data_IF_564015447103
#
_entry.id   IF_564015447103
#
_cell.length_a   1.000
_cell.length_b   1.000
_cell.length_c   1.000
_cell.angle_alpha   90.00
_cell.angle_beta   90.00
_cell.angle_gamma   90.00
#
_symmetry.space_group_name_H-M   'P 1'
#
loop_
_entity.id
_entity.type
_entity.pdbx_description
1 polymer ?
#
# COMPACT_ATOMS: atom_id res chain seq x y z
N UNK A 1 33.24 -48.41 36.15
CA UNK A 1 35.14 -48.67 35.65
C UNK A 1 35.40 -48.87 34.22
N UNK A 2 35.87 -47.87 33.37
CA UNK A 2 37.08 -47.49 32.54
C UNK A 2 37.02 -49.00 31.90
N UNK A 3 37.51 -48.95 30.67
CA UNK A 3 38.25 -47.48 30.05
C UNK A 3 38.20 -47.81 28.32
N UNK A 4 38.33 -46.58 27.68
CA UNK A 4 39.13 -46.39 26.25
C UNK A 4 39.09 -47.29 25.07
N UNK A 5 39.16 -46.33 23.95
CA UNK A 5 39.93 -45.98 22.79
C UNK A 5 40.34 -46.61 21.32
N UNK A 6 39.83 -46.37 20.25
CA UNK A 6 40.57 -46.28 19.21
C UNK A 6 39.85 -46.71 18.20
N UNK A 7 39.36 -45.22 16.96
CA UNK A 7 40.52 -44.47 16.10
C UNK A 7 39.95 -44.59 14.53
N UNK A 8 39.57 -43.73 14.00
CA UNK A 8 39.46 -43.90 12.50
C UNK A 8 38.25 -42.74 12.02
N UNK A 9 38.99 -41.64 11.88
CA UNK A 9 37.96 -40.66 10.69
C UNK A 9 37.68 -41.40 9.70
N UNK A 10 36.63 -40.47 8.96
CA UNK A 10 36.60 -39.66 7.61
C UNK A 10 35.04 -38.50 7.39
N UNK A 11 35.87 -37.52 7.02
CA UNK A 11 35.01 -36.47 5.94
C UNK A 11 33.96 -35.58 6.86
N UNK A 12 34.67 -34.65 7.15
CA UNK A 12 34.15 -32.80 7.32
C UNK A 12 34.19 -32.16 5.58
N UNK A 13 32.86 -31.59 4.99
CA UNK A 13 32.92 -30.63 4.26
C UNK A 13 33.04 -29.47 4.49
N UNK A 14 33.70 -28.60 5.00
CA UNK A 14 33.92 -26.82 4.97
C UNK A 14 34.88 -26.70 3.89
N UNK A 15 34.16 -26.07 2.95
CA UNK A 15 35.09 -25.08 2.08
C UNK A 15 35.36 -23.97 2.13
N UNK A 16 36.25 -23.33 2.95
CA UNK A 16 36.58 -22.12 3.09
C UNK A 16 36.82 -21.34 1.42
N UNK A 17 36.54 -19.97 1.88
CA UNK A 17 36.73 -19.03 0.86
C UNK A 17 38.73 -18.70 1.16
N UNK A 18 38.99 -18.34 0.34
CA UNK A 18 40.60 -18.31 0.18
C UNK A 18 41.08 -16.95 -0.47
N UNK A 19 41.49 -15.68 -0.13
CA UNK A 19 41.81 -14.72 -0.66
C UNK A 19 43.31 -14.75 -1.68
N UNK A 20 43.31 -13.83 -2.89
CA UNK A 20 44.34 -13.84 -2.94
C UNK A 20 44.18 -12.44 -4.52
N UNK A 21 44.63 -11.47 -3.78
CA UNK A 21 45.46 -10.29 -4.24
C UNK A 21 45.66 -10.64 -5.63
N UNK A 22 45.61 -10.11 -6.75
CA UNK A 22 47.01 -10.18 -7.86
C UNK A 22 46.35 -8.59 -8.82
N UNK A 23 46.96 -7.52 -8.57
CA UNK A 23 46.98 -6.50 -9.65
C UNK A 23 47.59 -6.27 -10.53
N UNK A 24 47.04 -6.10 -12.36
CA UNK A 24 48.07 -6.22 -13.11
C UNK A 24 49.02 -5.22 -12.86
N UNK A 25 50.23 -4.81 -13.64
CA UNK A 25 51.43 -4.21 -13.84
C UNK A 25 51.37 -3.31 -14.97
N UNK A 26 51.97 -2.00 -14.84
CA UNK A 26 51.80 -1.20 -16.50
C UNK A 26 52.71 -1.43 -17.12
N UNK A 27 52.81 -1.51 -18.60
CA UNK A 27 54.04 -0.90 -19.40
C UNK A 27 53.65 -0.50 -20.55
N UNK A 28 54.23 0.96 -20.52
CA UNK A 28 55.42 1.55 -21.16
C UNK A 28 54.73 1.59 -22.86
N UNK A 29 54.42 3.23 -23.31
CA UNK A 29 54.90 3.92 -24.47
C UNK A 29 55.67 3.21 -25.85
N UNK A 30 54.92 3.09 -26.99
CA UNK A 30 55.77 3.49 -28.28
C UNK A 30 55.09 5.08 -28.84
N UNK A 31 56.11 5.51 -29.09
CA UNK A 31 55.41 7.15 -29.21
C UNK A 31 55.57 6.75 -31.62
N UNK A 32 54.83 7.46 -32.05
CA UNK A 32 54.75 8.09 -33.42
C UNK A 32 53.69 7.56 -34.39
N UNK A 33 52.50 8.13 -35.57
CA UNK A 33 53.29 9.43 -35.87
C UNK A 33 51.78 9.96 -36.50
N UNK A 34 51.37 11.26 -36.68
CA UNK A 34 50.35 11.61 -37.45
C UNK A 34 49.13 11.33 -37.74
N UNK A 35 48.28 11.64 -37.49
CA UNK A 35 46.60 12.39 -38.27
C UNK A 35 46.03 13.81 -37.31
N UNK A 36 46.12 14.46 -38.09
CA UNK A 36 44.82 16.10 -37.20
C UNK A 36 43.69 15.55 -36.99
N UNK A 37 43.36 16.04 -35.86
CA UNK A 37 41.88 16.81 -35.68
C UNK A 37 40.91 17.41 -36.43
N UNK A 38 39.86 17.15 -36.63
CA UNK A 38 38.63 17.80 -37.49
C UNK A 38 38.31 18.79 -36.77
N UNK A 39 38.52 20.10 -37.29
CA UNK A 39 38.08 21.65 -37.12
C UNK A 39 36.69 21.78 -36.85
N UNK A 40 36.59 22.07 -35.51
CA UNK A 40 34.88 23.04 -34.95
C UNK A 40 34.89 23.94 -35.82
N UNK A 41 33.62 24.34 -36.97
CA UNK A 41 33.58 25.79 -37.00
C UNK A 41 32.35 26.24 -36.26
N UNK A 42 32.63 27.25 -35.77
CA UNK A 42 31.34 28.06 -34.76
C UNK A 42 31.38 29.34 -36.07
N UNK A 43 30.05 29.27 -36.01
CA UNK A 43 29.45 30.43 -36.73
C UNK A 43 27.84 30.60 -35.84
N UNK A 44 27.25 32.22 -35.85
CA UNK A 44 26.16 32.97 -34.95
C UNK A 44 24.83 32.58 -35.59
N UNK A 45 24.35 32.69 -34.90
CA UNK A 45 23.05 33.36 -35.35
C UNK A 45 21.95 33.24 -36.39
N UNK A 46 20.68 32.45 -36.71
CA UNK A 46 19.79 33.13 -37.02
C UNK A 46 19.39 32.15 -38.16
N UNK A 47 18.23 31.68 -37.36
CA UNK A 47 16.77 30.96 -38.26
C UNK A 47 16.08 30.74 -37.78
N UNK A 48 15.19 31.34 -37.40
CA UNK A 48 13.77 31.23 -36.51
C UNK A 48 12.79 31.00 -38.00
N UNK A 49 12.65 29.67 -38.45
CA UNK A 49 11.57 29.05 -38.81
C UNK A 49 11.76 27.58 -38.90
N UNK A 50 10.73 26.63 -38.58
CA UNK A 50 10.01 25.40 -38.62
C UNK A 50 9.81 24.60 -37.87
N UNK A 51 9.29 24.93 -36.76
CA UNK A 51 7.85 24.51 -35.97
C UNK A 51 7.14 23.70 -36.50
N UNK A 52 7.56 23.31 -37.22
CA UNK A 52 6.39 21.95 -38.05
C UNK A 52 6.06 21.06 -37.07
N UNK A 53 5.24 21.09 -36.34
CA UNK A 53 4.47 20.51 -34.85
C UNK A 53 4.02 18.93 -35.36
N UNK A 54 5.00 18.11 -36.31
CA UNK A 54 4.81 16.79 -36.73
C UNK A 54 3.87 16.46 -35.44
N UNK A 55 2.70 15.89 -35.11
CA UNK A 55 2.34 15.33 -34.20
C UNK A 55 2.97 14.27 -33.58
N UNK A 56 3.45 13.52 -32.42
CA UNK A 56 4.45 12.60 -32.10
C UNK A 56 3.60 11.39 -32.63
N UNK A 57 4.29 10.51 -33.12
CA UNK A 57 3.91 9.12 -33.78
C UNK A 57 3.39 8.47 -32.39
N UNK A 58 2.11 7.90 -32.92
CA UNK A 58 0.94 7.32 -31.49
C UNK A 58 2.18 6.26 -30.99
N UNK A 59 2.67 5.83 -31.41
CA UNK A 59 4.05 4.85 -30.62
C UNK A 59 4.96 6.03 -29.41
N UNK A 60 5.26 7.03 -29.81
CA UNK A 60 5.92 7.74 -28.92
C UNK A 60 4.96 8.38 -28.20
N UNK A 61 3.35 8.48 -28.10
CA UNK A 61 2.34 9.06 -27.24
C UNK A 61 2.16 8.00 -26.59
N UNK A 62 1.99 6.85 -27.49
CA UNK A 62 1.64 5.76 -26.29
C UNK A 62 2.80 4.91 -25.35
N UNK A 63 4.69 5.35 -25.64
CA UNK A 63 5.83 4.74 -25.16
C UNK A 63 5.35 5.96 -23.90
N UNK A 64 5.38 7.46 -24.02
CA UNK A 64 5.08 8.92 -23.58
C UNK A 64 4.35 8.12 -22.36
N UNK A 65 3.34 7.90 -22.47
CA UNK A 65 2.14 7.55 -21.68
C UNK A 65 2.40 6.24 -20.85
N UNK A 66 3.15 5.19 -21.25
CA UNK A 66 4.08 3.94 -20.60
C UNK A 66 4.65 4.32 -19.57
N UNK A 67 5.73 5.36 -20.01
CA UNK A 67 6.91 5.48 -19.24
C UNK A 67 6.10 6.84 -17.83
N UNK A 68 5.40 7.21 -18.60
CA UNK A 68 4.48 8.34 -16.75
C UNK A 68 3.57 7.36 -16.21
N UNK A 69 2.95 6.29 -16.70
CA UNK A 69 2.57 5.36 -15.87
C UNK A 69 3.52 4.66 -15.27
N UNK A 70 4.84 4.40 -15.76
CA UNK A 70 5.66 3.66 -15.04
C UNK A 70 6.34 4.85 -13.83
N UNK A 71 6.41 5.78 -14.44
CA UNK A 71 6.89 7.34 -12.91
C UNK A 71 5.90 7.14 -11.75
N UNK A 72 4.49 7.02 -12.39
CA UNK A 72 3.73 7.26 -11.01
C UNK A 72 3.44 5.76 -10.23
N UNK A 73 3.93 4.71 -10.63
CA UNK A 73 4.34 3.85 -9.88
C UNK A 73 5.77 3.72 -9.10
N UNK A 74 6.64 4.82 -9.61
CA UNK A 74 7.59 4.64 -8.61
C UNK A 74 7.67 4.94 -7.04
N UNK A 75 8.55 4.32 -6.37
CA UNK A 75 8.23 3.99 -4.78
C UNK A 75 9.31 4.76 -3.64
N UNK A 76 9.72 5.68 -3.25
CA UNK A 76 10.51 5.95 -2.58
C UNK A 76 11.06 4.64 -1.55
N UNK A 77 12.47 4.58 -0.96
CA UNK A 77 12.83 3.54 0.36
C UNK A 77 11.90 3.10 1.23
N UNK A 78 11.31 4.16 1.37
CA UNK A 78 10.14 3.48 2.41
C UNK A 78 8.51 3.47 1.96
N UNK A 79 8.87 3.07 0.41
CA UNK A 79 7.62 2.50 -0.43
C UNK A 79 6.32 3.34 -0.45
N UNK A 80 6.69 4.66 -0.23
CA UNK A 80 5.75 5.97 -0.69
C UNK A 80 5.98 6.22 -2.58
N UNK A 81 4.28 6.30 -2.63
CA UNK A 81 4.05 7.25 -4.01
C UNK A 81 4.15 8.43 -4.04
N UNK A 82 4.51 9.07 -5.11
CA UNK A 82 4.36 10.40 -5.39
C UNK A 82 3.14 11.15 -4.67
N UNK A 83 2.23 10.49 -4.78
CA UNK A 83 1.00 10.59 -4.34
C UNK A 83 0.84 10.76 -3.22
N UNK A 84 0.89 9.34 -2.63
CA UNK A 84 1.37 9.74 -0.77
C UNK A 84 1.97 10.90 -0.38
N UNK A 85 2.99 11.31 -1.05
CA UNK A 85 3.81 12.77 -0.60
C UNK A 85 2.90 13.76 -0.52
N UNK A 86 2.07 13.86 -1.56
CA UNK A 86 1.05 14.92 -1.78
C UNK A 86 0.19 14.87 -0.82
N UNK A 87 0.11 13.62 -0.28
CA UNK A 87 -1.52 13.81 0.40
C UNK A 87 -0.63 13.80 2.04
N UNK A 88 0.48 13.94 2.29
CA UNK A 88 1.48 14.72 3.62
C UNK A 88 1.42 15.38 3.53
N UNK A 89 0.79 16.84 2.40
CA UNK A 89 1.26 18.24 3.01
C UNK A 89 -0.03 19.31 2.01
N UNK A 90 0.11 20.16 3.05
CA UNK A 90 -1.23 20.79 2.61
C UNK A 90 -1.05 21.87 1.45
N UNK A 91 0.12 21.84 1.31
CA UNK A 91 0.32 23.12 -0.20
C UNK A 91 0.55 22.31 -1.75
N UNK A 92 -0.22 20.48 -1.66
CA UNK A 92 0.10 19.54 -2.73
C UNK A 92 -0.72 19.86 -3.26
N UNK A 93 -1.54 20.25 -3.04
CA UNK A 93 -3.15 20.22 -3.66
C UNK A 93 -3.33 19.83 -5.27
N UNK A 94 -2.62 21.15 -5.80
CA UNK A 94 -2.66 20.72 -7.52
C UNK A 94 -1.77 19.85 -7.73
N UNK A 95 -0.82 19.69 -7.27
CA UNK A 95 0.12 18.26 -7.65
C UNK A 95 -0.52 16.83 -7.00
N UNK A 96 -1.08 16.74 -6.14
CA UNK A 96 -2.06 15.64 -5.97
C UNK A 96 -2.91 15.32 -7.10
N UNK A 97 -3.76 16.68 -7.43
CA UNK A 97 -4.79 16.65 -8.06
C UNK A 97 -4.56 16.19 -9.88
N UNK A 98 -3.00 16.21 -10.32
CA UNK A 98 -2.74 16.43 -11.54
C UNK A 98 -2.13 15.07 -11.53
N UNK A 99 -1.49 14.49 -10.50
CA UNK A 99 -1.06 13.11 -10.13
C UNK A 99 -2.33 12.08 -10.42
N UNK A 100 -3.32 12.46 -9.66
CA UNK A 100 -4.68 11.60 -9.74
C UNK A 100 -5.24 11.94 -11.09
N UNK A 101 -5.25 12.65 -11.94
CA UNK A 101 -5.85 12.83 -13.15
C UNK A 101 -4.59 12.26 -14.18
N UNK A 102 -3.55 11.99 -13.92
CA UNK A 102 -2.67 11.34 -14.77
C UNK A 102 -2.54 9.78 -14.41
N UNK A 103 -3.58 9.44 -14.20
CA UNK A 103 -3.45 7.96 -13.34
C UNK A 103 -2.78 7.49 -12.28
N UNK A 104 -2.57 8.20 -11.20
CA UNK A 104 -1.31 7.39 -10.22
C UNK A 104 -2.85 6.53 -9.46
N UNK A 105 -1.90 5.30 -8.93
CA UNK A 105 -2.59 4.40 -8.11
C UNK A 105 -3.28 5.21 -6.71
N UNK A 106 -4.53 5.53 -6.85
CA UNK A 106 -5.54 6.23 -5.61
C UNK A 106 -5.60 5.00 -4.57
N UNK A 107 -4.94 3.67 -4.84
CA UNK A 107 -5.31 2.77 -3.76
C UNK A 107 -3.96 2.06 -3.42
N UNK A 108 -2.88 2.60 -3.49
CA UNK A 108 -1.25 2.66 -3.68
C UNK A 108 -1.20 2.25 -1.86
N UNK A 109 -0.50 0.53 -1.31
CA UNK A 109 -0.77 0.41 -0.42
C UNK A 109 0.95 0.36 0.26
N UNK A 110 0.94 1.24 1.34
CA UNK A 110 2.58 1.17 1.77
C UNK A 110 2.63 0.48 3.18
N UNK A 111 3.42 -0.73 3.19
CA UNK A 111 4.25 -1.45 4.33
C UNK A 111 4.62 -0.07 5.31
N UNK A 112 4.65 -1.07 6.72
CA UNK A 112 6.00 -0.34 7.49
C UNK A 112 5.27 0.83 8.39
N UNK A 113 6.30 1.38 8.99
CA UNK A 113 6.39 3.27 10.02
C UNK A 113 5.23 3.79 9.36
N UNK A 114 4.08 4.13 10.21
CA UNK A 114 3.23 4.42 9.41
C UNK A 114 2.24 4.05 8.42
N UNK A 115 2.13 2.37 8.23
CA UNK A 115 1.44 2.07 6.65
C UNK A 115 -0.10 2.87 6.28
N UNK A 116 -0.32 2.66 5.77
CA UNK A 116 -1.22 2.87 4.87
C UNK A 116 -1.77 2.90 3.55
N UNK A 117 -2.82 3.65 3.05
CA UNK A 117 -3.43 4.08 1.78
C UNK A 117 -2.71 5.71 1.50
N UNK A 118 -3.03 6.03 0.16
CA UNK A 118 -2.88 7.92 0.48
C UNK A 118 -3.92 8.25 1.13
N UNK A 119 -5.44 7.78 1.43
CA UNK A 119 -6.40 7.81 2.21
C UNK A 119 -5.77 8.14 3.85
N UNK A 120 -5.34 7.14 4.31
CA UNK A 120 -5.31 6.75 5.93
C UNK A 120 -3.81 8.39 5.78
N UNK A 121 -2.83 8.59 4.98
CA UNK A 121 -2.14 10.13 5.25
C UNK A 121 -2.59 11.05 5.17
N UNK A 122 -3.86 10.79 3.95
CA UNK A 122 -4.70 12.45 3.88
C UNK A 122 -5.07 12.80 5.09
N UNK A 123 -6.15 11.88 5.41
CA UNK A 123 -7.02 11.45 6.65
C UNK A 123 -6.23 11.81 7.90
N UNK A 124 -4.99 11.33 7.95
CA UNK A 124 -3.93 11.72 9.36
C UNK A 124 -3.25 12.77 9.64
N UNK A 125 -3.10 13.50 8.47
CA UNK A 125 -2.46 15.28 7.92
C UNK A 125 -3.83 16.20 8.11
N UNK A 126 -4.84 15.77 8.12
CA UNK A 126 -6.16 16.75 8.12
C UNK A 126 -6.12 17.67 6.74
N UNK A 127 -6.25 16.66 5.77
CA UNK A 127 -6.00 17.44 4.21
C UNK A 127 -8.20 16.88 3.73
N UNK A 128 -9.01 17.57 4.38
CA UNK A 128 -10.14 17.59 3.91
C UNK A 128 -10.68 17.60 2.65
N UNK A 129 -10.31 18.46 1.80
CA UNK A 129 -9.76 18.34 0.17
C UNK A 129 -9.36 17.74 -0.54
N UNK A 130 -7.82 17.02 -0.27
CA UNK A 130 -7.24 15.91 -0.67
C UNK A 130 -8.28 14.63 -0.71
N UNK A 131 -8.90 14.26 0.93
CA UNK A 131 -9.79 13.12 1.08
C UNK A 131 -11.05 13.38 0.20
N UNK A 132 -11.48 14.44 -0.08
CA UNK A 132 -12.67 14.33 -0.71
C UNK A 132 -12.42 13.67 -2.38
N UNK A 133 -11.10 14.65 -2.95
CA UNK A 133 -10.57 13.97 -4.33
C UNK A 133 -10.12 12.63 -4.34
N UNK A 134 -9.81 12.20 -3.42
CA UNK A 134 -9.81 10.59 -3.44
C UNK A 134 -10.44 9.36 -2.88
N UNK A 135 -11.55 10.39 -2.83
CA UNK A 135 -12.94 9.47 -2.68
C UNK A 135 -13.53 10.01 -3.50
N UNK A 136 -13.76 10.60 -4.31
CA UNK A 136 -14.35 11.23 -5.42
C UNK A 136 -13.87 9.99 -6.46
N UNK A 137 -12.40 9.60 -6.91
CA UNK A 137 -11.86 8.98 -7.48
C UNK A 137 -11.56 7.02 -7.12
N UNK A 138 -12.04 7.22 -6.49
CA UNK A 138 -12.43 5.25 -5.96
C UNK A 138 -11.55 5.44 -4.95
N UNK A 139 -10.79 6.02 -4.28
CA UNK A 139 -10.02 5.05 -2.69
C UNK A 139 -11.07 4.59 -2.11
N UNK A 140 -10.71 3.57 -1.55
CA UNK A 140 -11.20 2.58 -0.82
C UNK A 140 -11.06 3.08 1.02
N UNK A 141 -11.87 3.92 1.42
CA UNK A 141 -11.74 3.91 2.90
C UNK A 141 -12.27 3.24 3.81
N UNK A 142 -12.00 1.61 3.32
CA UNK A 142 -11.96 0.69 4.37
C UNK A 142 -10.76 -0.36 4.47
N UNK A 143 -9.86 0.12 3.67
CA UNK A 143 -8.33 -0.70 3.81
C UNK A 143 -8.56 -0.47 5.19
N UNK A 144 -7.47 -0.82 5.74
CA UNK A 144 -7.16 -1.18 6.68
C UNK A 144 -5.37 -1.45 6.83
N UNK A 145 -4.21 -0.47 7.69
CA UNK A 145 -3.17 -0.35 7.78
C UNK A 145 -3.21 -1.45 8.52
N UNK A 146 -1.60 -1.44 9.14
CA UNK A 146 -0.75 -2.84 9.61
C UNK A 146 -1.29 -2.31 11.00
N UNK A 147 -1.44 -0.93 11.78
CA UNK A 147 -2.33 -1.21 12.54
C UNK A 147 -3.84 -1.22 13.05
N UNK A 148 -4.28 -2.01 12.26
CA UNK A 148 -5.80 -2.51 11.94
C UNK A 148 -6.67 -1.13 12.15
N UNK A 149 -6.17 0.48 11.59
CA UNK A 149 -7.18 1.28 11.45
C UNK A 149 -7.76 1.51 10.17
N UNK A 150 -9.04 1.58 9.60
CA UNK A 150 -9.64 2.50 8.98
C UNK A 150 -9.03 3.91 8.73
N UNK A 151 -8.72 4.29 7.26
CA UNK A 151 -8.46 5.74 6.99
C UNK A 151 -9.55 7.04 8.42
N UNK A 152 -10.88 6.45 8.48
CA UNK A 152 -11.69 6.94 9.39
C UNK A 152 -11.28 7.00 10.83
N UNK A 153 -10.58 5.98 11.44
CA UNK A 153 -9.97 5.59 12.41
C UNK A 153 -9.20 6.85 12.93
N UNK A 154 -8.31 6.49 12.01
CA UNK A 154 -7.29 7.17 12.07
C UNK A 154 -7.80 8.77 11.94
N UNK A 155 -8.49 9.55 11.27
CA UNK A 155 -9.09 10.63 11.57
C UNK A 155 -9.83 11.29 12.96
N UNK A 156 -10.21 9.97 13.01
CA UNK A 156 -10.85 9.72 14.55
C UNK A 156 -9.99 10.26 15.64
N UNK A 157 -8.78 9.29 15.39
CA UNK A 157 -7.92 9.53 16.72
C UNK A 157 -7.02 10.49 16.70
N UNK A 158 -6.78 11.59 15.24
CA UNK A 158 -6.30 12.31 15.41
C UNK A 158 -7.18 13.87 15.74
N UNK A 159 -8.84 13.86 15.84
CA UNK A 159 -9.84 14.79 15.79
C UNK A 159 -9.78 15.34 14.92
N UNK A 160 -10.13 14.77 13.40
CA UNK A 160 -10.51 15.59 12.28
C UNK A 160 -11.58 15.41 12.16
N UNK A 161 -12.79 16.31 12.67
CA UNK A 161 -14.40 15.98 12.39
C UNK A 161 -14.91 16.18 11.59
N UNK A 162 -14.20 17.07 10.41
CA UNK A 162 -14.46 17.50 9.06
C UNK A 162 -14.26 16.68 8.37
N UNK A 163 -12.73 15.87 8.66
CA UNK A 163 -12.44 14.47 7.77
C UNK A 163 -13.55 13.41 8.18
N UNK A 164 -13.82 13.24 8.97
CA UNK A 164 -14.71 12.09 9.75
C UNK A 164 -15.93 11.98 9.13
N UNK A 165 -16.47 13.40 9.13
CA UNK A 165 -18.19 13.82 8.08
C UNK A 165 -17.83 13.28 6.53
N UNK A 166 -16.66 13.69 5.96
CA UNK A 166 -16.31 13.69 4.51
C UNK A 166 -16.42 12.24 4.23
N UNK A 167 -15.83 11.52 5.05
CA UNK A 167 -16.07 9.96 4.66
C UNK A 167 -17.44 9.31 5.24
N UNK A 168 -17.75 9.78 5.67
CA UNK A 168 -19.45 9.28 6.22
C UNK A 168 -19.94 9.66 5.47
N UNK A 169 -20.29 11.16 5.38
CA UNK A 169 -21.39 11.67 4.26
C UNK A 169 -21.59 10.70 2.76
N UNK A 170 -20.51 9.73 2.43
CA UNK A 170 -20.74 8.91 1.38
C UNK A 170 -21.78 8.08 1.01
N UNK A 171 -22.59 7.95 0.11
CA UNK A 171 -23.83 7.48 0.30
C UNK A 171 -23.30 5.73 0.20
N UNK A 172 -22.75 5.06 -0.46
CA UNK A 172 -22.28 3.60 -0.61
C UNK A 172 -21.30 3.40 0.30
N UNK A 173 -20.86 4.16 1.54
CA UNK A 173 -19.95 4.23 3.01
C UNK A 173 -20.77 2.79 3.81
N UNK A 174 -21.55 2.85 4.19
CA UNK A 174 -22.94 2.13 4.68
C UNK A 174 -22.87 0.43 3.73
N UNK A 175 -22.97 0.54 2.56
CA UNK A 175 -23.14 -0.59 2.32
C UNK A 175 -21.70 -1.35 2.31
N UNK A 176 -20.75 -0.74 2.22
CA UNK A 176 -19.02 -0.83 2.13
C UNK A 176 -18.75 -1.85 3.73
N UNK A 177 -19.77 -0.94 4.53
CA UNK A 177 -19.78 -1.24 5.97
C UNK A 177 -20.35 -2.77 6.17
N UNK A 178 -21.34 -3.07 5.59
CA UNK A 178 -22.16 -3.94 5.24
C UNK A 178 -20.98 -5.27 5.29
N UNK A 179 -20.67 -5.02 3.67
CA UNK A 179 -20.07 -5.59 2.72
C UNK A 179 -18.66 -6.60 3.08
N UNK A 180 -17.82 -5.34 4.04
CA UNK A 180 -17.22 -5.62 5.57
C UNK A 180 -17.26 -7.18 5.99
N UNK A 181 -18.49 -6.27 6.80
CA UNK A 181 -19.00 -7.41 7.75
C UNK A 181 -19.31 -8.70 7.37
N UNK A 182 -19.96 -8.71 5.99
CA UNK A 182 -20.21 -9.99 5.88
C UNK A 182 -18.63 -10.47 5.63
N UNK A 183 -17.42 -10.16 5.05
CA UNK A 183 -16.32 -10.75 4.96
C UNK A 183 -15.80 -11.20 6.39
N UNK A 184 -15.64 -10.50 7.45
CA UNK A 184 -15.70 -10.42 8.28
C UNK A 184 -16.03 -12.31 9.12
N UNK A 185 -17.70 -12.09 9.04
CA UNK A 185 -18.66 -13.29 9.18
C UNK A 185 -17.90 -14.47 8.56
N UNK A 186 -17.01 -14.40 7.30
CA UNK A 186 -16.86 -15.30 6.77
C UNK A 186 -15.36 -16.10 6.87
N UNK A 187 -14.81 -14.75 7.60
CA UNK A 187 -13.42 -15.23 8.74
C UNK A 187 -13.40 -15.87 9.92
N UNK A 188 -14.73 -15.96 10.58
CA UNK A 188 -14.72 -16.14 11.56
C UNK A 188 -14.83 -15.12 12.81
N UNK A 189 -14.24 -13.78 12.56
CA UNK A 189 -13.97 -12.56 13.48
C UNK A 189 -15.30 -12.13 13.29
N UNK A 190 -16.45 -13.00 14.57
CA UNK A 190 -17.84 -12.12 14.97
C UNK A 190 -17.98 -11.05 15.40
N UNK A 191 -16.89 -11.10 16.17
CA UNK A 191 -16.86 -9.61 16.78
C UNK A 191 -17.08 -8.33 16.01
N UNK A 192 -15.63 -8.30 15.03
CA UNK A 192 -15.36 -6.87 14.16
C UNK A 192 -16.62 -6.82 13.18
N UNK A 193 -17.29 -8.27 12.74
CA UNK A 193 -18.69 -8.21 11.86
C UNK A 193 -19.46 -7.33 12.65
N UNK A 194 -19.66 -7.90 13.82
CA UNK A 194 -20.71 -7.66 14.79
C UNK A 194 -20.64 -5.68 14.80
N UNK A 195 -19.25 -5.19 14.80
CA UNK A 195 -19.06 -3.85 14.94
C UNK A 195 -18.93 -2.91 13.26
N UNK A 196 -18.88 -3.89 12.41
CA UNK A 196 -19.05 -3.62 11.17
C UNK A 196 -20.66 -2.67 11.37
N UNK A 197 -21.88 -4.25 10.95
CA UNK A 197 -22.68 -4.27 10.57
C UNK A 197 -23.43 -3.06 11.76
N UNK A 198 -23.06 -2.73 12.52
CA UNK A 198 -23.32 -1.35 13.67
C UNK A 198 -23.01 -0.23 13.06
N UNK A 199 -21.64 -0.41 12.37
CA UNK A 199 -21.58 1.14 11.81
C UNK A 199 -22.26 1.41 10.53
N UNK A 200 -22.38 0.47 9.13
CA UNK A 200 -23.35 0.45 8.87
C UNK A 200 -24.61 0.85 9.02
N UNK A 201 -25.15 0.41 10.43
CA UNK A 201 -26.39 0.98 10.49
C UNK A 201 -26.57 1.99 11.18
N UNK A 202 -25.57 2.82 12.17
CA UNK A 202 -25.36 4.54 12.45
C UNK A 202 -25.30 4.99 11.23
N UNK A 203 -24.91 4.62 9.99
CA UNK A 203 -24.94 5.55 8.57
C UNK A 203 -26.36 5.24 7.93
N UNK A 204 -26.87 4.12 8.05
CA UNK A 204 -27.76 4.06 7.42
C UNK A 204 -28.75 3.13 8.18
N UNK A 205 -30.07 3.32 9.24
CA UNK A 205 -30.94 2.54 9.79
C UNK A 205 -31.57 1.99 9.09
N UNK A 206 -31.45 2.26 7.74
CA UNK A 206 -32.40 1.16 6.70
C UNK A 206 -32.02 0.07 5.95
N UNK A 207 -30.87 0.16 5.98
CA UNK A 207 -30.10 -0.78 5.42
C UNK A 207 -30.15 -2.70 5.79
N UNK A 208 -31.15 -3.07 4.58
CA UNK A 208 -31.30 -4.11 4.94
C UNK A 208 -30.07 -5.08 5.06
N UNK A 209 -29.60 -5.07 4.35
CA UNK A 209 -28.32 -5.86 4.07
C UNK A 209 -27.03 -5.77 5.43
N UNK A 210 -27.12 -5.07 5.92
CA UNK A 210 -26.79 -4.78 7.51
C UNK A 210 -27.58 -5.33 8.31
N UNK A 211 -28.85 -5.46 8.40
CA UNK A 211 -30.01 -6.12 9.24
C UNK A 211 -29.39 -7.53 9.50
N UNK A 212 -29.60 -7.73 7.69
CA UNK A 212 -29.71 -9.82 7.44
C UNK A 212 -28.04 -10.31 8.23
N UNK A 213 -27.50 -9.16 7.52
CA UNK A 213 -25.65 -9.69 8.25
C UNK A 213 -25.73 -9.68 9.81
N UNK A 214 -26.48 -8.96 10.65
CA UNK A 214 -26.35 -8.73 12.14
C UNK A 214 -27.47 -10.30 12.47
N UNK A 215 -28.36 -10.51 11.82
CA UNK A 215 -29.18 -11.50 11.83
C UNK A 215 -28.51 -13.22 11.64
N UNK A 216 -27.54 -13.24 10.64
CA UNK A 216 -26.38 -14.10 10.49
C UNK A 216 -25.36 -14.09 11.48
N UNK A 217 -24.86 -13.36 11.64
CA UNK A 217 -24.11 -13.33 12.76
C UNK A 217 -24.97 -13.74 14.12
N UNK A 218 -25.91 -13.15 14.37
CA UNK A 218 -26.27 -13.84 15.93
C UNK A 218 -26.85 -15.21 16.05
N UNK A 219 -26.96 -15.83 14.85
CA UNK A 219 -26.89 -17.34 14.95
C UNK A 219 -26.22 -17.73 15.06
N UNK A 220 -24.98 -17.33 14.25
CA UNK A 220 -23.79 -17.57 14.23
C UNK A 220 -22.85 -17.84 15.48
N UNK A 221 -23.22 -16.86 16.50
CA UNK A 221 -22.39 -16.35 17.56
C UNK A 221 -23.61 -18.14 18.91
N UNK A 222 -24.85 -18.30 18.77
CA UNK A 222 -25.45 -19.27 18.88
C UNK A 222 -25.36 -20.32 18.85
N UNK A 223 -24.79 -20.81 17.69
CA UNK A 223 -23.88 -22.51 17.27
C UNK A 223 -22.88 -22.17 17.75
N UNK A 224 -21.68 -21.29 17.69
CA UNK A 224 -20.67 -21.53 18.30
C UNK A 224 -20.84 -21.66 20.13
N UNK A 225 -21.80 -20.45 20.56
CA UNK A 225 -21.71 -21.18 22.42
C UNK A 225 -22.65 -22.78 22.50
N UNK A 226 -23.30 -23.19 21.54
CA UNK A 226 -23.64 -23.96 21.56
C UNK A 226 -22.91 -25.51 21.62
N UNK A 227 -21.87 -25.51 20.39
CA UNK A 227 -20.99 -26.22 20.12
C UNK A 227 -19.71 -26.55 21.63
N UNK A 228 -20.00 -25.14 21.78
CA UNK A 228 -18.82 -25.05 22.95
C UNK A 228 -19.08 -25.54 24.31
N UNK A 229 -20.47 -25.38 24.79
CA UNK A 229 -21.48 -26.15 25.61
C UNK A 229 -21.41 -27.60 25.29
N UNK A 230 -21.56 -28.15 24.35
CA UNK A 230 -21.39 -29.34 24.29
C UNK A 230 -20.09 -30.34 23.99
N UNK A 231 -19.19 -29.45 23.75
CA UNK A 231 -17.79 -29.88 24.06
C UNK A 231 -17.10 -30.17 25.23
N UNK A 232 -17.94 -29.04 26.11
CA UNK A 232 -17.55 -29.47 27.54
C UNK A 232 -18.41 -29.81 28.28
N UNK A 233 -18.90 -31.21 28.62
CA UNK A 233 -19.76 -31.61 29.44
C UNK A 233 -19.36 -31.76 30.58
N UNK A 234 -18.27 -31.54 31.00
CA UNK A 234 -18.13 -31.64 32.65
C UNK A 234 -18.33 -30.12 33.15
N UNK A 235 -18.61 -29.61 32.86
CA UNK A 235 -18.63 -28.27 33.68
C UNK A 235 -19.84 -28.23 34.28
N UNK A 236 -20.66 -28.95 33.81
CA UNK A 236 -22.32 -28.81 34.70
C UNK A 236 -22.43 -29.77 36.05
N UNK A 237 -21.01 -30.16 36.12
CA UNK A 237 -20.64 -31.55 37.44
C UNK A 237 -20.46 -30.60 39.01
N UNK A 238 -19.42 -29.70 38.59
CA UNK A 238 -18.81 -28.69 39.33
C UNK A 238 -19.55 -28.05 40.43
N UNK A 239 -21.25 -27.47 40.06
CA UNK A 239 -21.66 -26.58 41.35
C UNK A 239 -23.16 -26.68 41.29
N UNK A 240 -23.20 -28.28 40.81
CA UNK A 240 -24.21 -28.57 41.99
C UNK A 240 -24.18 -30.17 42.84
N UNK A 241 -23.99 -29.71 44.18
CA UNK A 241 -24.69 -30.14 45.31
C UNK A 241 -23.94 -29.36 46.85
#
# INVERSE_FOLDING_TARGET
MLRYSSGGDFATAKRKYDDSTTAPPPSTARRQTGFSAPIIPSHSSDSASAYNSVPPPVDEIELAKQRAKRSLLWMDKEGKTPLMLACMNTQLYDVGKTLIVMGANVNAYRPGRQAGTPLHHAAGSGLGEMVNLLLSHGANALTLNDDCQTALDVARVKGYSNIVRAIELRPNFADAWSNLGSAYMRKGRLTEAAQCCRQALSLNPRLVDAHSNLGNLMKAQGSVQQHALQSKPDYAMAFGE
#
